data_IF_438264990707
#
_entry.id   IF_438264990707
#
_cell.length_a   1.000
_cell.length_b   1.000
_cell.length_c   1.000
_cell.angle_alpha   90.00
_cell.angle_beta   90.00
_cell.angle_gamma   90.00
#
_symmetry.space_group_name_H-M   'P 1'
#
loop_
_entity.id
_entity.type
_entity.pdbx_description
1 polymer ?
#
# COMPACT_ATOMS: atom_id res chain seq x y z
N UNK A 1 12.05 -7.63 -13.75
CA UNK A 1 11.44 -7.78 -12.31
C UNK A 1 12.01 -6.32 -11.63
N UNK A 2 11.09 -5.12 -10.95
CA UNK A 2 11.00 -4.08 -10.25
C UNK A 2 10.62 -4.56 -9.16
N UNK A 3 11.58 -4.47 -8.07
CA UNK A 3 11.36 -4.78 -6.45
C UNK A 3 11.36 -3.65 -5.58
N UNK A 4 10.60 -2.93 -5.41
CA UNK A 4 10.56 -1.54 -5.15
C UNK A 4 9.78 -1.67 -3.51
N UNK A 5 11.48 -1.65 -2.66
CA UNK A 5 11.11 -1.13 -0.76
C UNK A 5 12.07 -2.19 -0.82
N UNK A 6 12.70 -2.60 0.77
CA UNK A 6 11.29 -2.16 1.69
C UNK A 6 11.37 -1.34 2.76
N UNK A 7 9.83 -0.43 2.34
CA UNK A 7 9.51 0.33 2.91
C UNK A 7 9.39 0.39 4.50
N UNK A 8 9.76 1.43 5.54
CA UNK A 8 10.12 1.55 6.60
C UNK A 8 8.41 2.09 6.96
N UNK A 9 7.68 1.19 6.93
CA UNK A 9 6.04 1.92 7.28
C UNK A 9 5.23 0.94 6.26
N UNK A 10 4.23 0.71 6.63
CA UNK A 10 2.91 0.45 5.90
C UNK A 10 3.01 1.38 4.30
N UNK A 11 2.30 0.73 3.34
CA UNK A 11 1.18 1.03 2.42
C UNK A 11 0.03 0.59 2.03
N UNK A 12 -0.83 1.23 2.97
CA UNK A 12 -1.90 0.76 2.96
C UNK A 12 -3.06 1.61 2.62
N UNK A 13 -4.73 0.91 1.98
CA UNK A 13 -5.50 1.89 2.27
C UNK A 13 -5.11 3.34 0.98
N UNK A 14 -5.75 4.21 1.47
CA UNK A 14 -5.56 6.19 0.61
C UNK A 14 -3.95 5.90 0.55
N UNK A 15 -3.00 5.62 1.49
CA UNK A 15 -1.60 5.73 1.41
C UNK A 15 -1.20 5.53 0.19
N UNK A 16 -1.72 4.39 -0.64
CA UNK A 16 -1.25 3.76 -1.99
C UNK A 16 -0.42 4.77 -3.08
N UNK A 17 -1.66 5.89 -2.68
CA UNK A 17 -1.78 7.35 -3.89
C UNK A 17 -0.23 8.02 -3.59
N UNK A 18 0.05 8.24 -2.12
CA UNK A 18 1.29 8.60 -2.36
C UNK A 18 2.52 8.28 -2.01
N UNK A 19 2.53 6.79 -2.07
CA UNK A 19 3.74 6.05 -1.81
C UNK A 19 4.49 6.34 -3.05
N UNK A 20 5.74 6.79 -2.56
CA UNK A 20 7.03 6.57 -3.67
C UNK A 20 7.08 5.11 -3.95
N UNK A 21 7.15 4.40 -2.86
CA UNK A 21 7.19 2.83 -3.08
C UNK A 21 6.83 1.71 -3.85
N UNK A 22 5.20 2.64 -4.57
CA UNK A 22 4.13 2.13 -5.59
C UNK A 22 4.46 2.47 -6.36
N UNK A 23 4.71 4.06 -6.18
CA UNK A 23 5.05 4.43 -7.48
C UNK A 23 5.94 3.80 -8.30
N UNK A 24 7.31 3.77 -7.76
CA UNK A 24 8.67 3.50 -8.26
C UNK A 24 8.07 1.66 -8.68
N UNK A 25 7.28 0.90 -8.11
CA UNK A 25 6.85 -0.34 -8.80
C UNK A 25 5.67 -0.20 -9.80
N UNK A 26 5.15 0.78 -10.00
CA UNK A 26 4.11 1.79 -11.18
C UNK A 26 5.14 1.64 -12.62
N UNK A 27 5.97 2.54 -12.24
CA UNK A 27 7.21 3.12 -12.99
C UNK A 27 7.89 1.65 -13.84
N UNK A 28 8.45 0.85 -13.10
CA UNK A 28 8.67 -0.57 -13.82
C UNK A 28 7.34 -1.38 -14.66
N UNK A 29 6.18 -1.60 -14.13
CA UNK A 29 4.77 -2.03 -14.53
C UNK A 29 4.71 -1.08 -16.11
N UNK A 30 4.81 0.46 -16.22
CA UNK A 30 4.52 0.89 -17.61
C UNK A 30 5.27 1.10 -18.64
N UNK A 31 6.47 0.45 -18.02
CA UNK A 31 7.77 0.24 -19.36
C UNK A 31 7.64 -1.92 -19.26
N UNK A 32 6.82 -2.11 -19.31
CA UNK A 32 6.15 -3.85 -19.06
C UNK A 32 7.05 -4.79 -18.05
N UNK A 33 7.75 -4.14 -17.57
CA UNK A 33 8.64 -4.73 -16.50
C UNK A 33 7.30 -5.23 -15.45
N UNK A 34 7.35 -6.76 -14.51
CA UNK A 34 6.44 -7.00 -13.50
C UNK A 34 7.50 -5.98 -12.16
N UNK A 35 6.47 -5.50 -11.61
CA UNK A 35 6.83 -4.49 -10.67
C UNK A 35 5.85 -5.31 -8.90
N UNK A 36 6.94 -4.92 -7.89
CA UNK A 36 6.43 -5.33 -6.96
C UNK A 36 6.80 -4.49 -5.73
N UNK A 37 5.84 -3.83 -4.83
CA UNK A 37 6.17 -2.82 -3.92
C UNK A 37 6.16 -3.73 -2.68
N UNK A 38 7.28 -3.59 -1.29
CA UNK A 38 7.83 -4.21 -0.53
C UNK A 38 7.50 -3.18 0.74
N UNK A 39 6.62 -3.23 1.83
CA UNK A 39 6.51 -2.73 2.84
C UNK A 39 6.82 -3.76 4.55
N UNK A 40 7.29 -2.85 5.51
CA UNK A 40 6.72 -3.43 6.46
C UNK A 40 6.42 -2.68 7.58
N UNK A 41 5.66 -3.41 8.23
CA UNK A 41 4.59 -2.44 9.32
C UNK A 41 5.66 -2.26 10.26
N UNK A 42 5.99 -1.17 11.18
CA UNK A 42 6.63 -1.39 12.39
C UNK A 42 5.87 -2.01 13.89
N UNK A 43 6.38 -2.14 14.64
CA UNK A 43 5.74 -2.61 15.79
C UNK A 43 5.57 -1.78 16.80
N UNK A 44 5.17 -0.26 15.91
CA UNK A 44 5.23 0.39 17.36
C UNK A 44 6.53 1.26 17.86
N UNK A 45 7.79 0.60 17.56
CA UNK A 45 9.11 1.44 17.91
C UNK A 45 9.65 2.04 16.99
N UNK A 46 10.61 2.94 17.31
CA UNK A 46 11.16 4.32 16.74
C UNK A 46 12.56 3.52 15.67
N UNK A 47 12.25 2.05 15.38
CA UNK A 47 13.53 1.19 15.11
C UNK A 47 12.57 0.46 14.15
N UNK A 48 12.88 0.31 12.93
CA UNK A 48 12.57 -0.71 11.72
C UNK A 48 12.53 -2.08 11.85
N UNK A 49 11.67 -2.94 12.03
CA UNK A 49 12.07 -4.12 12.84
C UNK A 49 11.97 -4.70 11.27
N UNK A 50 12.40 -5.14 10.47
CA UNK A 50 12.15 -5.71 9.42
C UNK A 50 12.32 -7.50 8.97
N UNK A 51 12.05 -8.36 10.37
CA UNK A 51 12.34 -9.31 10.46
C UNK A 51 11.29 -10.31 9.94
N UNK A 52 10.05 -9.91 9.76
CA UNK A 52 9.12 -10.66 8.90
C UNK A 52 9.13 -10.45 7.66
N UNK A 53 9.62 -9.30 6.73
CA UNK A 53 10.09 -9.20 5.28
C UNK A 53 11.51 -9.84 5.07
N UNK A 54 12.72 -9.62 5.88
CA UNK A 54 13.76 -10.68 5.93
C UNK A 54 13.47 -12.14 5.89
N UNK A 55 12.96 -12.84 6.03
CA UNK A 55 12.58 -14.22 6.82
C UNK A 55 11.64 -14.94 5.21
N UNK A 56 10.63 -13.65 4.92
CA UNK A 56 9.43 -13.96 4.05
C UNK A 56 9.83 -13.86 2.61
N UNK A 57 10.37 -12.50 2.95
CA UNK A 57 10.70 -11.71 1.44
C UNK A 57 10.49 -12.59 0.01
N UNK A 58 11.80 -12.97 0.67
CA UNK A 58 11.99 -13.82 -0.82
C UNK A 58 10.84 -14.91 -1.77
N UNK A 59 10.58 -15.86 -0.60
CA UNK A 59 9.36 -16.74 -0.80
C UNK A 59 7.84 -15.79 -1.32
N UNK A 60 7.94 -14.80 -0.78
CA UNK A 60 6.66 -14.34 -1.21
C UNK A 60 6.87 -13.49 -2.75
N UNK A 61 8.09 -13.23 -2.92
CA UNK A 61 8.43 -12.39 -4.58
C UNK A 61 7.88 -13.64 -5.40
N UNK A 62 8.86 -15.04 -5.08
CA UNK A 62 8.56 -15.75 -5.49
C UNK A 62 7.33 -16.46 -5.99
N UNK A 63 6.63 -17.20 -5.18
CA UNK A 63 4.89 -17.13 -4.97
C UNK A 63 4.29 -16.01 -5.74
N UNK A 64 4.19 -14.66 -6.01
CA UNK A 64 4.09 -13.62 -6.78
C UNK A 64 4.38 -13.83 -8.47
N UNK A 65 5.29 -14.35 -8.15
CA UNK A 65 6.07 -14.44 -10.01
C UNK A 65 5.52 -16.00 -10.04
N UNK A 66 5.67 -17.29 -9.40
CA UNK A 66 4.75 -18.39 -9.93
C UNK A 66 3.37 -18.16 -11.02
N UNK A 67 2.07 -16.94 -9.72
CA UNK A 67 0.96 -17.14 -9.98
C UNK A 67 0.96 -15.75 -10.96
N UNK A 68 1.92 -15.04 -11.42
CA UNK A 68 2.50 -13.96 -12.80
C UNK A 68 1.50 -13.06 -11.94
N UNK A 69 1.93 -11.53 -12.56
CA UNK A 69 1.75 -10.77 -12.46
C UNK A 69 0.89 -9.76 -14.07
N UNK A 70 -0.78 -9.18 -13.74
CA UNK A 70 -1.34 -9.22 -15.34
C UNK A 70 -0.43 -7.41 -15.90
N UNK A 71 -0.42 -7.37 -16.78
CA UNK A 71 -0.50 -6.16 -17.54
C UNK A 71 -0.80 -5.15 -16.86
N UNK A 72 -0.11 -3.73 -16.27
CA UNK A 72 -0.41 -2.47 -15.92
C UNK A 72 -0.73 -3.04 -14.51
N UNK A 73 -0.20 -3.86 -13.62
CA UNK A 73 -0.83 -4.30 -12.21
C UNK A 73 0.83 -4.30 -11.37
N UNK A 74 0.90 -3.84 -10.37
CA UNK A 74 1.66 -3.92 -9.29
C UNK A 74 1.37 -4.33 -8.11
N UNK A 75 2.08 -5.15 -7.69
CA UNK A 75 1.74 -5.90 -6.55
C UNK A 75 2.04 -5.44 -5.51
N UNK A 76 1.62 -5.39 -4.63
CA UNK A 76 1.27 -4.47 -3.39
C UNK A 76 1.87 -5.42 -1.93
N UNK A 77 2.89 -5.19 -1.13
CA UNK A 77 2.94 -6.45 -0.07
C UNK A 77 3.22 -5.84 0.83
N UNK A 78 1.87 -5.61 2.59
CA UNK A 78 2.70 -5.23 3.62
C UNK A 78 2.89 -6.77 4.33
N UNK A 79 4.11 -6.58 4.70
CA UNK A 79 4.02 -7.74 6.43
C UNK A 79 4.08 -6.93 7.43
N UNK A 80 3.13 -7.89 8.16
CA UNK A 80 2.95 -7.45 10.10
C UNK A 80 4.02 -6.90 10.83
N UNK A 81 3.46 -6.80 11.42
CA UNK A 81 3.98 -6.14 12.79
C UNK A 81 4.29 -7.41 14.14
N UNK A 82 4.70 -8.41 13.51
CA UNK A 82 4.63 -9.68 14.33
C UNK A 82 5.94 -10.57 13.98
N UNK A 83 6.56 -11.16 14.96
CA UNK A 83 8.39 -11.96 14.93
C UNK A 83 7.87 -12.79 13.76
N UNK A 84 8.81 -13.58 12.64
CA UNK A 84 9.02 -14.08 11.53
C UNK A 84 8.00 -15.22 11.79
N UNK A 85 8.36 -16.16 13.24
CA UNK A 85 7.95 -16.88 13.10
C UNK A 85 6.38 -17.07 13.75
N UNK A 86 5.72 -16.04 14.03
CA UNK A 86 4.26 -15.60 14.03
C UNK A 86 3.60 -15.61 12.56
N UNK A 87 3.98 -15.16 11.55
CA UNK A 87 3.55 -14.66 10.38
C UNK A 87 2.65 -15.80 10.11
N UNK A 88 1.20 -15.68 9.66
CA UNK A 88 0.71 -17.05 9.33
C UNK A 88 0.61 -17.29 7.85
N UNK A 89 1.14 -16.40 7.04
CA UNK A 89 1.60 -16.81 5.88
C UNK A 89 0.83 -15.40 4.90
N UNK A 90 0.32 -15.47 3.23
CA UNK A 90 0.10 -14.36 2.70
C UNK A 90 -1.81 -14.63 2.79
N UNK A 91 -2.36 -13.69 2.42
CA UNK A 91 -3.75 -13.11 2.51
C UNK A 91 -4.15 -12.13 1.41
N UNK A 92 -4.72 -12.69 0.24
CA UNK A 92 -5.01 -11.37 -0.66
C UNK A 92 -6.09 -10.27 -0.17
N UNK A 93 -6.15 -9.53 -0.67
CA UNK A 93 -6.94 -8.49 0.37
C UNK A 93 -6.97 -7.19 -0.82
N UNK A 94 -8.61 -6.49 0.05
CA UNK A 94 -8.14 -4.70 -1.09
C UNK A 94 -7.90 -4.31 0.03
N UNK A 95 -7.59 -2.89 -0.74
CA UNK A 95 -7.43 -1.53 0.09
C UNK A 95 -8.41 -1.22 1.26
N UNK A 96 -8.16 -0.96 2.09
CA UNK A 96 -9.06 -0.33 3.12
C UNK A 96 -9.25 1.47 2.71
N UNK A 97 -10.05 1.50 3.85
CA UNK A 97 -10.18 3.10 3.66
C UNK A 97 -10.05 3.71 5.26
N UNK A 98 -9.01 4.46 5.10
CA UNK A 98 -8.79 4.73 6.71
C UNK A 98 -8.48 6.28 6.82
N UNK A 99 -7.96 6.99 5.81
CA UNK A 99 -7.86 8.36 5.85
C UNK A 99 -8.93 9.18 5.70
N UNK A 100 -9.56 10.29 6.72
CA UNK A 100 -10.27 11.50 6.32
C UNK A 100 -10.12 12.25 6.48
N UNK A 101 -8.80 13.28 6.59
CA UNK A 101 -8.46 14.46 6.77
C UNK A 101 -6.81 14.34 7.26
N UNK A 102 -6.49 15.58 7.04
CA UNK A 102 -5.32 15.96 7.34
C UNK A 102 -5.66 17.38 8.31
N UNK A 103 -4.99 17.57 9.49
CA UNK A 103 -4.88 18.74 10.10
C UNK A 103 -4.17 19.99 9.93
N UNK A 104 -4.98 21.30 9.62
CA UNK A 104 -4.01 21.98 9.19
C UNK A 104 -3.91 22.88 10.35
N UNK A 105 -2.71 22.89 10.83
CA UNK A 105 -2.12 23.73 12.43
C UNK A 105 -1.85 25.18 11.77
N UNK A 106 -2.14 26.14 12.67
CA UNK A 106 -1.49 27.77 12.33
C UNK A 106 -0.45 27.73 12.71
N UNK A 107 0.76 28.27 11.91
CA UNK A 107 1.87 28.18 12.32
C UNK A 107 1.86 29.85 13.21
N UNK A 108 3.40 30.11 13.47
CA UNK A 108 3.65 31.32 14.71
C UNK A 108 3.25 32.46 13.66
N UNK A 109 3.98 32.54 12.69
CA UNK A 109 3.99 33.43 11.53
C UNK A 109 3.02 33.73 11.14
N UNK A 110 2.07 34.89 11.07
CA UNK A 110 1.02 35.12 10.31
C UNK A 110 1.22 34.48 8.75
N UNK A 111 0.17 34.02 8.19
CA UNK A 111 -0.02 33.26 7.04
C UNK A 111 0.70 32.11 7.06
N UNK A 112 1.11 31.74 8.23
CA UNK A 112 1.91 30.27 7.68
C UNK A 112 0.96 29.11 8.46
N UNK A 113 0.94 27.88 7.44
CA UNK A 113 0.48 26.64 8.39
C UNK A 113 1.12 25.49 8.14
N UNK A 114 1.28 24.65 9.22
CA UNK A 114 1.55 23.12 8.61
C UNK A 114 0.78 22.48 8.71
N UNK A 115 0.99 21.40 8.06
CA UNK A 115 0.23 19.76 7.95
C UNK A 115 0.64 18.95 9.26
N UNK A 116 -1.09 18.56 10.20
CA UNK A 116 -0.12 18.14 11.31
C UNK A 116 -0.72 16.50 11.44
N UNK A 117 -0.72 16.08 12.03
CA UNK A 117 -0.85 14.30 11.95
C UNK A 117 -1.84 13.74 11.15
N UNK A 118 -1.85 12.64 10.55
CA UNK A 118 -2.89 12.18 9.27
C UNK A 118 -4.21 11.84 10.64
N UNK A 119 -5.17 11.89 10.20
CA UNK A 119 -6.70 11.72 10.59
C UNK A 119 -6.92 10.79 10.27
N UNK A 120 -6.76 9.56 10.50
CA UNK A 120 -7.21 8.25 10.19
C UNK A 120 -8.12 7.17 11.57
N UNK A 121 -9.06 6.58 10.25
CA UNK A 121 -10.02 5.76 10.75
C UNK A 121 -9.51 4.37 12.08
N UNK A 122 -9.48 4.28 13.35
CA UNK A 122 -8.94 3.09 13.83
C UNK A 122 -9.85 1.80 13.14
N UNK A 123 -11.30 1.65 13.15
CA UNK A 123 -11.88 0.74 12.40
C UNK A 123 -11.28 0.24 11.32
N UNK A 124 -11.51 -1.31 10.67
CA UNK A 124 -10.77 -1.51 9.13
C UNK A 124 -12.02 -2.47 8.71
N UNK A 125 -11.46 -1.92 7.60
CA UNK A 125 -12.80 -2.69 6.34
C UNK A 125 -12.51 -4.33 6.42
N UNK A 126 -13.69 -5.67 6.81
CA UNK A 126 -13.35 -6.92 6.69
C UNK A 126 -12.70 -7.25 5.45
N UNK A 127 -11.84 -8.23 5.54
CA UNK A 127 -10.91 -8.45 4.37
C UNK A 127 -9.97 -7.24 3.35
N UNK A 128 -10.07 -5.81 4.81
CA UNK A 128 -8.79 -5.06 3.96
C UNK A 128 -7.42 -5.08 4.30
N UNK A 129 -6.35 -4.79 3.58
CA UNK A 129 -5.01 -4.92 4.16
C UNK A 129 -4.42 -4.68 5.10
N UNK A 130 -5.50 -3.51 5.74
CA UNK A 130 -5.10 -2.96 7.15
C UNK A 130 -5.28 -4.51 8.14
N UNK A 131 -6.85 -5.11 7.54
CA UNK A 131 -7.35 -5.96 8.83
C UNK A 131 -6.51 -7.51 8.62
N UNK A 132 -6.34 -7.62 7.06
CA UNK A 132 -5.66 -8.99 7.44
C UNK A 132 -3.78 -9.00 7.95
N UNK A 133 -3.51 -7.95 7.83
CA UNK A 133 -2.26 -7.50 8.52
C UNK A 133 -2.45 -7.28 10.19
N UNK A 134 -3.55 -7.09 11.17
CA UNK A 134 -3.87 -7.10 12.53
C UNK A 134 -4.14 -8.11 12.89
N UNK A 135 -4.43 -9.30 11.78
CA UNK A 135 -4.28 -10.70 11.84
C UNK A 135 -3.60 -11.38 12.15
N UNK A 136 -1.92 -10.85 11.56
CA UNK A 136 -0.86 -11.59 11.42
C UNK A 136 -0.61 -12.22 10.16
N UNK A 137 -1.08 -11.68 9.57
CA UNK A 137 -1.34 -11.95 7.37
C UNK A 137 0.17 -10.97 6.80
N UNK A 138 0.70 -11.75 5.86
CA UNK A 138 1.17 -11.04 5.29
C UNK A 138 -0.07 -10.56 4.01
N UNK A 139 -0.23 -9.04 3.55
CA UNK A 139 -1.60 -8.54 2.79
C UNK A 139 -0.87 -8.34 1.62
N UNK A 140 -1.40 -9.09 0.20
CA UNK A 140 -0.97 -9.13 -1.04
C UNK A 140 -2.16 -8.57 -1.70
N UNK A 141 -1.74 -6.94 -2.18
CA UNK A 141 -3.06 -6.38 -3.18
C UNK A 141 -2.37 -6.29 -4.08
N UNK A 142 -3.53 -6.55 -5.63
CA UNK A 142 -3.23 -6.01 -7.11
C UNK A 142 -3.44 -4.64 -7.36
N UNK A 143 -2.86 -3.72 -7.57
CA UNK A 143 -3.23 -2.33 -8.08
C UNK A 143 -2.97 -2.52 -9.20
N UNK A 144 -3.86 -1.89 -9.94
CA UNK A 144 -4.46 -1.56 -11.42
C UNK A 144 -3.93 0.46 -11.52
N UNK A 145 -2.97 -0.06 -12.57
CA UNK A 145 -2.73 1.25 -12.95
C UNK A 145 -3.95 2.20 -13.58
N UNK A 146 -4.82 1.94 -14.20
CA UNK A 146 -6.43 2.92 -14.67
C UNK A 146 -7.48 2.81 -13.37
N UNK A 147 -6.98 3.95 -13.04
CA UNK A 147 -7.93 5.07 -11.97
C UNK A 147 -9.03 5.41 -12.45
N UNK A 148 -9.37 5.47 -13.54
CA UNK A 148 -10.58 5.47 -14.18
C UNK A 148 -11.82 5.09 -13.58
N UNK A 149 -12.92 5.88 -12.61
CA UNK A 149 -13.73 5.42 -12.40
C UNK A 149 -15.06 4.89 -13.36
N UNK A 150 -14.84 4.00 -13.88
CA UNK A 150 -15.43 3.49 -14.94
C UNK A 150 -16.71 3.47 -14.69
N UNK A 151 -17.79 3.24 -13.78
CA UNK A 151 -19.22 3.25 -13.47
C UNK A 151 -19.56 4.56 -13.70
N UNK A 152 -18.88 6.13 -13.34
CA UNK A 152 -18.95 7.38 -13.14
C UNK A 152 -18.82 8.08 -14.76
N UNK A 153 -17.85 7.05 -15.48
CA UNK A 153 -17.11 7.43 -16.49
C UNK A 153 -18.47 7.25 -17.85
N UNK A 154 -19.09 6.00 -17.14
CA UNK A 154 -20.08 5.70 -18.68
C UNK A 154 -21.32 6.55 -18.37
N UNK A 155 -21.11 7.09 -17.35
CA UNK A 155 -22.37 8.11 -16.93
C UNK A 155 -22.41 9.93 -17.68
N UNK A 156 -21.35 10.16 -18.24
CA UNK A 156 -20.52 10.97 -18.86
C UNK A 156 -21.34 11.59 -20.30
N UNK A 157 -22.17 12.52 -19.83
CA UNK A 157 -22.43 12.78 -21.58
C UNK A 157 -21.38 13.69 -22.18
N UNK A 158 -21.47 13.94 -23.61
CA UNK A 158 -20.56 14.68 -24.37
C UNK A 158 -21.48 15.71 -24.87
N UNK A 159 -20.79 17.10 -23.98
CA UNK A 159 -21.37 18.23 -24.05
C UNK A 159 -20.26 18.90 -25.40
N UNK A 160 -20.87 19.58 -26.61
CA UNK A 160 -20.17 20.86 -27.60
C UNK A 160 -20.50 22.06 -26.80
N UNK A 161 -19.59 23.02 -26.84
CA UNK A 161 -19.07 24.45 -26.85
C UNK A 161 -19.21 25.45 -28.47
#
# INVERSE_FOLDING_TARGET
>A
LVLSGINAGMNVADDVLYSGTIAAAMEGALMGVPGIALSQRNGGTDRADYDAAIVHGVRVVQYILDIGIAKRTVMNVNFPPVAADAVRGIMPARLDQHKFGDQVIEGTVPNSYRLGPLMARDETLPGSDRAVMDEGWISLTALGMDITAGDVQMSLATETF
#
